data_IF_343913388123
#
_entry.id   IF_343913388123
#
_cell.length_a   1.000
_cell.length_b   1.000
_cell.length_c   1.000
_cell.angle_alpha   90.00
_cell.angle_beta   90.00
_cell.angle_gamma   90.00
#
_symmetry.space_group_name_H-M   'P 1'
#
loop_
_entity.id
_entity.type
_entity.pdbx_description
1 polymer ?
#
# COMPACT_ATOMS: atom_id res chain seq x y z
N UNK A 1 13.00 40.88 -23.19
CA UNK A 1 13.08 41.54 -22.21
C UNK A 1 13.09 41.75 -20.73
N UNK A 2 12.76 40.81 -19.84
CA UNK A 2 13.56 39.77 -19.11
C UNK A 2 12.84 38.53 -18.18
N UNK A 3 12.72 37.56 -18.49
CA UNK A 3 12.50 36.47 -17.13
C UNK A 3 13.35 36.41 -16.49
N UNK A 4 12.84 35.69 -15.17
CA UNK A 4 13.04 35.66 -14.15
C UNK A 4 12.43 35.51 -13.21
N UNK A 5 12.45 34.99 -11.52
CA UNK A 5 12.64 33.66 -11.53
C UNK A 5 11.48 33.13 -10.13
N UNK A 6 11.40 31.80 -10.67
CA UNK A 6 10.30 30.82 -9.84
C UNK A 6 11.18 30.82 -8.54
N UNK A 7 10.61 31.07 -7.21
CA UNK A 7 11.40 31.14 -6.33
C UNK A 7 11.37 29.39 -5.36
N UNK A 8 12.63 28.82 -5.39
CA UNK A 8 12.28 27.53 -4.94
C UNK A 8 12.54 27.79 -3.44
N UNK A 9 11.83 27.31 -2.75
CA UNK A 9 11.79 27.50 -1.27
C UNK A 9 11.97 26.13 -1.02
N UNK A 10 12.84 25.66 0.01
CA UNK A 10 13.03 24.79 1.42
C UNK A 10 13.00 23.36 0.68
N UNK A 11 13.56 22.36 -0.37
CA UNK A 11 14.15 20.98 -0.10
C UNK A 11 15.40 21.14 0.91
N UNK A 12 15.42 21.10 2.66
CA UNK A 12 16.43 20.89 3.03
C UNK A 12 16.57 19.16 2.44
N UNK A 13 17.87 18.97 1.91
CA UNK A 13 18.36 17.37 2.24
C UNK A 13 17.86 17.31 3.23
N UNK A 14 17.53 16.65 4.04
CA UNK A 14 17.89 15.23 5.30
C UNK A 14 18.89 14.37 4.78
N UNK A 15 20.11 14.77 5.74
CA UNK A 15 21.35 14.28 5.56
C UNK A 15 20.92 12.47 5.43
N UNK A 16 20.98 11.76 4.47
CA UNK A 16 21.14 10.15 4.95
C UNK A 16 22.07 9.80 5.69
N UNK A 17 21.18 9.44 7.00
CA UNK A 17 21.89 8.44 7.71
C UNK A 17 22.81 7.20 7.36
N UNK A 18 23.87 6.90 7.12
CA UNK A 18 24.91 5.77 6.66
C UNK A 18 24.56 5.26 7.79
N UNK A 19 24.53 3.68 7.87
CA UNK A 19 24.81 2.86 8.73
C UNK A 19 26.59 2.86 9.02
N UNK A 20 27.27 2.56 9.85
CA UNK A 20 28.67 2.17 9.64
C UNK A 20 29.11 0.73 10.30
N UNK A 21 29.28 -0.33 9.48
CA UNK A 21 29.66 -1.65 10.03
C UNK A 21 30.39 -1.26 10.95
N UNK A 22 30.60 -1.96 11.85
CA UNK A 22 31.35 -2.49 13.63
C UNK A 22 32.88 -2.41 12.78
N UNK A 23 33.36 -3.67 11.68
CA UNK A 23 34.57 -3.07 11.20
C UNK A 23 35.17 -1.88 10.76
N UNK A 24 34.06 -0.88 10.63
CA UNK A 24 34.56 0.54 9.87
C UNK A 24 34.25 0.56 8.74
N UNK A 25 33.89 -0.47 7.71
CA UNK A 25 33.69 -0.13 6.62
C UNK A 25 32.58 0.60 6.29
N UNK A 26 32.11 1.00 5.09
CA UNK A 26 30.84 2.26 4.91
C UNK A 26 30.01 0.56 4.79
N UNK A 27 29.03 0.96 5.26
CA UNK A 27 28.06 0.13 5.48
C UNK A 27 27.00 0.45 3.85
N UNK A 28 26.88 -0.76 3.28
CA UNK A 28 25.62 -0.78 2.20
C UNK A 28 24.45 -0.32 2.66
N UNK A 29 23.89 -0.58 3.95
CA UNK A 29 22.83 -0.44 4.72
C UNK A 29 22.36 0.60 4.78
N UNK A 30 21.26 1.64 4.29
CA UNK A 30 21.29 3.06 4.02
C UNK A 30 19.61 3.24 4.70
N UNK A 31 19.54 4.10 5.20
CA UNK A 31 17.94 4.70 5.90
C UNK A 31 18.20 6.03 6.09
N UNK A 32 17.20 6.66 5.07
CA UNK A 32 16.43 8.17 5.55
C UNK A 32 15.20 8.07 5.65
N UNK A 33 14.77 8.70 6.91
CA UNK A 33 13.26 8.95 7.43
C UNK A 33 12.69 10.12 6.16
N UNK A 34 13.77 10.69 5.45
CA UNK A 34 12.83 11.76 4.66
C UNK A 34 12.25 11.24 3.77
N UNK A 35 12.95 10.93 3.03
CA UNK A 35 12.21 9.75 1.10
C UNK A 35 11.07 8.91 1.46
N UNK A 36 11.05 8.66 3.04
CA UNK A 36 9.83 7.92 3.94
C UNK A 36 8.46 8.81 3.97
N UNK A 37 8.94 10.18 4.67
CA UNK A 37 8.10 10.81 4.76
C UNK A 37 7.24 11.81 3.60
N UNK A 38 8.88 11.77 2.46
CA UNK A 38 8.35 12.37 1.35
C UNK A 38 6.96 11.64 0.86
N UNK A 39 7.24 10.15 0.53
CA UNK A 39 6.62 9.13 0.07
C UNK A 39 5.31 9.41 0.60
N UNK A 40 5.39 9.45 1.79
CA UNK A 40 3.98 9.53 2.83
C UNK A 40 3.38 10.87 2.07
N UNK A 41 3.75 12.04 2.37
CA UNK A 41 3.08 13.00 1.68
C UNK A 41 2.32 12.67 0.27
N UNK A 42 3.47 12.05 -0.73
CA UNK A 42 2.82 12.04 -2.13
C UNK A 42 1.72 11.05 -2.18
N UNK A 43 1.99 9.96 -1.21
CA UNK A 43 0.57 9.24 -1.15
C UNK A 43 -0.78 10.02 -0.78
N UNK A 44 -0.60 10.60 0.29
CA UNK A 44 -1.65 11.44 0.66
C UNK A 44 -1.82 12.07 0.27
N UNK A 45 -1.31 13.25 -0.66
CA UNK A 45 -2.14 13.99 -1.66
C UNK A 45 -2.75 12.96 -2.76
N UNK A 46 -2.55 12.11 -3.12
CA UNK A 46 -2.80 11.33 -4.35
C UNK A 46 -3.88 10.32 -4.32
N UNK A 47 -4.83 10.40 -5.27
CA UNK A 47 -6.04 9.62 -5.33
C UNK A 47 -6.07 8.06 -5.76
N UNK A 48 -4.59 7.98 -6.32
CA UNK A 48 -4.65 6.71 -6.83
C UNK A 48 -3.00 6.49 -6.76
N UNK A 49 -2.91 5.39 -6.25
CA UNK A 49 -1.31 4.78 -5.95
C UNK A 49 -0.56 3.51 -6.69
N UNK A 50 -0.11 3.82 -7.28
CA UNK A 50 0.18 2.11 -8.14
C UNK A 50 0.95 1.13 -7.72
N UNK A 51 0.53 -0.24 -7.84
CA UNK A 51 0.98 -0.93 -7.12
C UNK A 51 1.28 -2.15 -8.20
N UNK A 52 2.79 -2.27 -8.68
CA UNK A 52 3.00 -3.80 -9.46
C UNK A 52 3.21 -4.44 -8.92
N UNK A 53 3.60 -6.24 -9.00
CA UNK A 53 3.92 -6.45 -8.38
C UNK A 53 4.96 -6.52 -8.19
N UNK A 54 5.89 -7.20 -6.76
CA UNK A 54 6.48 -7.71 -5.94
C UNK A 54 6.90 -9.15 -6.00
N UNK A 55 7.83 -9.73 -5.58
CA UNK A 55 8.39 -10.61 -5.48
C UNK A 55 7.33 -12.04 -5.13
N UNK A 56 6.28 -11.63 -3.99
CA UNK A 56 5.14 -12.20 -3.44
C UNK A 56 3.73 -11.66 -4.15
N UNK A 57 3.49 -10.95 -4.95
CA UNK A 57 2.49 -10.68 -5.91
C UNK A 57 1.97 -8.87 -5.51
N UNK A 58 2.14 -8.78 -4.08
CA UNK A 58 1.96 -7.60 -3.43
C UNK A 58 3.48 -6.96 -2.88
N UNK A 59 3.62 -5.64 -2.67
CA UNK A 59 4.53 -4.71 -1.87
C UNK A 59 3.47 -4.34 -0.68
N UNK A 60 4.52 -4.17 0.23
CA UNK A 60 4.31 -3.56 1.72
C UNK A 60 3.81 -2.01 1.50
N UNK A 61 4.20 -1.92 0.32
CA UNK A 61 3.72 0.09 -0.01
C UNK A 61 2.28 0.15 -0.51
N UNK A 62 1.28 -1.26 -0.69
CA UNK A 62 0.02 -1.42 -0.71
C UNK A 62 -0.18 -0.43 0.68
N UNK A 63 -0.05 -1.58 1.65
CA UNK A 63 -0.61 -1.44 3.08
C UNK A 63 -0.10 0.43 3.74
N UNK A 64 0.97 1.10 2.64
CA UNK A 64 1.23 2.58 3.25
C UNK A 64 0.02 3.37 2.69
N UNK A 65 -0.49 3.09 1.24
CA UNK A 65 -1.29 3.52 0.31
C UNK A 65 -2.62 3.25 1.32
N UNK A 66 -3.38 2.53 1.61
CA UNK A 66 -4.08 2.19 2.63
C UNK A 66 -4.36 2.99 3.59
N UNK A 67 -3.10 2.92 4.61
CA UNK A 67 -2.69 3.91 5.46
C UNK A 67 -2.44 5.24 5.40
N UNK A 68 -2.54 5.65 4.12
CA UNK A 68 -1.90 7.23 3.46
C UNK A 68 -3.76 7.66 3.19
N UNK A 69 -5.38 6.61 2.71
CA UNK A 69 -5.93 7.20 2.01
C UNK A 69 -5.88 7.15 0.75
N UNK A 70 -5.08 6.63 0.00
CA UNK A 70 -4.81 6.54 -1.47
C UNK A 70 -5.01 5.25 -1.78
N UNK A 71 -5.91 5.45 -3.05
CA UNK A 71 -6.74 3.79 -3.33
C UNK A 71 -5.77 2.81 -4.31
N UNK A 72 -5.28 1.99 -3.68
CA UNK A 72 -4.50 0.97 -4.26
C UNK A 72 -4.76 0.37 -5.84
N UNK A 73 -4.03 0.62 -6.87
CA UNK A 73 -4.22 0.44 -7.91
C UNK A 73 -3.18 -0.49 -8.43
N UNK A 74 -3.85 -1.80 -8.36
CA UNK A 74 -2.82 -3.58 -8.78
C UNK A 74 -2.82 -3.46 -9.88
N UNK A 75 -1.43 -3.93 -10.21
CA UNK A 75 -1.21 -4.14 -11.35
C UNK A 75 -0.19 -5.70 -11.21
N UNK A 76 -1.13 -6.87 -10.93
CA UNK A 76 -0.55 -8.38 -10.73
C UNK A 76 -2.21 -9.10 -11.13
N UNK A 77 -1.74 -9.82 -12.32
CA UNK A 77 -3.45 -10.23 -12.85
C UNK A 77 -3.42 -11.60 -11.66
N UNK A 78 -2.76 -11.96 -10.99
CA UNK A 78 -2.55 -13.67 -10.69
C UNK A 78 -3.42 -12.80 -9.02
N UNK A 79 -2.77 -11.84 -8.73
CA UNK A 79 -3.35 -11.12 -7.16
C UNK A 79 -4.92 -11.57 -7.12
N UNK A 80 -5.65 -11.79 -6.41
CA UNK A 80 -6.71 -11.90 -5.93
C UNK A 80 -7.09 -11.51 -4.82
N UNK A 81 -8.52 -10.74 -4.44
CA UNK A 81 -8.89 -10.38 -2.93
C UNK A 81 -8.97 -11.63 -1.67
N UNK A 82 -8.83 -12.81 -2.18
CA UNK A 82 -9.48 -13.96 -1.39
C UNK A 82 -7.74 -14.35 -1.01
N UNK A 83 -6.31 -13.87 -1.62
CA UNK A 83 -5.33 -14.32 -1.48
C UNK A 83 -4.66 -13.30 -0.67
N UNK A 84 -5.26 -11.74 -0.29
CA UNK A 84 -4.99 -11.13 0.54
C UNK A 84 -4.85 -11.59 2.13
N UNK A 85 -4.21 -10.88 3.54
CA UNK A 85 -4.60 -11.16 4.59
C UNK A 85 -6.06 -10.42 4.65
N UNK A 86 -6.80 -11.02 6.09
CA UNK A 86 -7.94 -10.75 6.50
C UNK A 86 -8.78 -10.59 5.62
N UNK A 87 -9.09 -11.32 4.54
CA UNK A 87 -9.94 -11.48 3.45
C UNK A 87 -11.44 -11.76 3.57
N UNK A 88 -11.93 -12.19 4.95
CA UNK A 88 -12.81 -12.58 5.22
C UNK A 88 -13.66 -11.10 6.03
N UNK A 89 -12.56 -10.05 6.74
CA UNK A 89 -12.59 -9.00 7.71
C UNK A 89 -12.29 -7.65 6.16
N UNK A 90 -11.94 -7.75 5.50
CA UNK A 90 -11.30 -6.87 4.34
C UNK A 90 -12.04 -6.94 3.19
N UNK A 91 -12.62 -5.95 2.57
CA UNK A 91 -13.32 -6.37 1.48
C UNK A 91 -12.36 -5.55 -0.12
N UNK A 92 -11.27 -6.32 0.09
CA UNK A 92 -10.38 -5.79 -0.50
C UNK A 92 -10.99 -5.44 -2.26
N UNK A 93 -11.51 -5.74 -3.06
CA UNK A 93 -12.05 -5.92 -3.79
C UNK A 93 -13.29 -4.37 -4.34
N UNK A 94 -13.31 -3.91 -3.22
CA UNK A 94 -14.76 -2.95 -2.92
C UNK A 94 -13.87 -1.63 -3.25
N UNK A 95 -12.75 -1.62 -2.60
CA UNK A 95 -11.69 -0.21 -2.73
C UNK A 95 -10.37 -0.52 -3.55
N UNK A 96 -9.64 -1.46 -3.83
CA UNK A 96 -8.69 -1.29 -4.94
C UNK A 96 -9.20 -0.80 -6.42
N UNK A 97 -8.26 -0.69 -7.38
CA UNK A 97 -8.77 -0.59 -8.45
C UNK A 97 -7.82 -1.89 -9.20
N UNK A 98 -8.71 -2.61 -10.09
CA UNK A 98 -7.27 -3.85 -10.77
C UNK A 98 -7.27 -3.38 -12.26
N UNK A 99 -5.95 -3.83 -12.45
CA UNK A 99 -5.45 -3.15 -14.13
C UNK A 99 -4.37 -4.52 -14.35
N UNK A 100 -4.64 -4.97 -15.60
CA UNK A 100 -4.05 -5.90 -16.38
C UNK A 100 -2.48 -5.47 -16.60
N UNK A 101 -1.65 -6.55 -15.86
CA UNK A 101 -0.37 -5.55 -15.68
C UNK A 101 0.03 -6.26 -17.18
N UNK A 102 -0.10 -7.28 -18.08
CA UNK A 102 -0.10 -7.97 -19.20
C UNK A 102 0.16 -6.35 -20.56
N UNK A 103 -1.46 -5.57 -20.32
CA UNK A 103 -2.11 -4.77 -21.01
C UNK A 103 -1.13 -3.45 -20.14
N UNK A 104 -1.01 -3.57 -18.78
CA UNK A 104 0.17 -2.27 -18.94
C UNK A 104 1.57 -1.77 -19.28
N UNK A 105 2.37 -3.02 -19.28
CA UNK A 105 3.24 -3.21 -20.03
C UNK A 105 3.08 -3.12 -21.21
N UNK A 106 2.25 -3.26 -22.02
CA UNK A 106 2.01 -2.97 -23.65
C UNK A 106 1.55 -1.58 -24.07
N UNK A 107 1.02 -0.82 -23.31
CA UNK A 107 0.19 0.38 -23.21
C UNK A 107 -0.09 0.66 -21.84
N UNK A 108 0.91 1.51 -21.48
CA UNK A 108 0.60 2.24 -19.80
C UNK A 108 -0.39 3.52 -19.48
N UNK A 109 -0.70 4.01 -20.81
CA UNK A 109 -1.40 5.13 -20.75
C UNK A 109 -2.75 4.40 -20.69
N UNK A 110 -3.07 3.29 -21.14
CA UNK A 110 -4.45 2.33 -20.68
C UNK A 110 -4.67 2.68 -19.33
N UNK A 111 -4.11 2.09 -18.36
CA UNK A 111 -4.02 2.44 -17.20
C UNK A 111 -4.53 3.69 -16.87
N UNK A 112 -3.93 4.96 -17.33
CA UNK A 112 -4.09 6.18 -17.12
C UNK A 112 -5.81 6.36 -17.59
N UNK A 113 -6.11 5.88 -18.55
CA UNK A 113 -7.72 6.10 -18.67
C UNK A 113 -8.42 5.42 -18.27
N UNK A 114 -8.10 4.15 -17.57
CA UNK A 114 -9.28 3.86 -16.92
C UNK A 114 -9.19 4.36 -15.76
N UNK A 115 -8.02 4.95 -15.36
CA UNK A 115 -8.12 5.41 -13.64
C UNK A 115 -9.18 6.91 -14.24
N UNK A 116 -8.79 7.65 -15.39
CA UNK A 116 -9.53 9.08 -15.73
C UNK A 116 -11.07 8.70 -15.69
N UNK A 117 -11.52 7.82 -16.24
CA UNK A 117 -12.76 7.24 -16.30
C UNK A 117 -13.59 6.97 -14.92
N UNK A 118 -13.06 6.50 -13.85
CA UNK A 118 -13.95 6.32 -13.06
C UNK A 118 -13.99 8.04 -12.04
N UNK A 119 -15.29 8.16 -12.17
CA UNK A 119 -16.34 9.23 -11.53
C UNK A 119 -15.62 9.42 -9.75
N UNK A 120 -16.25 10.56 -9.72
CA UNK A 120 -15.80 11.03 -8.17
C UNK A 120 -16.64 10.59 -7.19
N UNK A 121 -17.67 9.54 -7.74
CA UNK A 121 -18.60 9.32 -6.25
C UNK A 121 -18.26 8.25 -6.16
N UNK A 122 -17.58 7.03 -7.31
CA UNK A 122 -17.27 6.03 -6.73
C UNK A 122 -15.60 6.08 -6.22
N UNK A 123 -15.31 7.37 -6.83
CA UNK A 123 -13.86 7.28 -6.05
C UNK A 123 -14.14 7.61 -4.44
N UNK A 124 -14.87 8.33 -4.04
CA UNK A 124 -15.23 8.43 -2.70
C UNK A 124 -15.52 7.41 -2.47
N UNK A 125 -16.64 6.74 -2.68
CA UNK A 125 -17.09 5.28 -2.28
C UNK A 125 -16.15 4.85 -1.63
N UNK A 126 -15.23 4.32 -2.72
CA UNK A 126 -14.06 3.43 -2.30
C UNK A 126 -13.25 3.84 -1.06
N UNK A 127 -12.76 5.42 -1.01
CA UNK A 127 -12.29 6.11 -0.06
C UNK A 127 -12.68 5.42 1.40
N UNK A 128 -14.11 5.97 1.51
CA UNK A 128 -14.78 5.28 2.23
C UNK A 128 -14.51 4.12 3.06
N UNK A 129 -15.12 2.96 1.94
CA UNK A 129 -14.92 1.61 2.25
C UNK A 129 -13.28 1.58 3.16
N UNK A 130 -12.40 1.72 2.37
CA UNK A 130 -10.71 1.89 2.80
C UNK A 130 -10.77 2.40 4.27
N UNK A 131 -11.41 3.83 4.43
CA UNK A 131 -11.40 4.18 5.49
C UNK A 131 -12.20 3.33 7.12
N UNK A 132 -13.07 2.97 6.62
CA UNK A 132 -13.63 1.72 7.38
C UNK A 132 -13.01 0.49 7.82
N UNK A 133 -12.23 0.23 6.87
CA UNK A 133 -11.45 -1.17 6.99
C UNK A 133 -9.83 -0.58 7.35
N UNK A 134 -9.04 0.76 7.38
CA UNK A 134 -7.88 1.42 7.45
C UNK A 134 -7.41 0.28 8.88
N UNK A 135 -8.06 0.56 9.71
CA UNK A 135 -7.51 -0.48 11.34
C UNK A 135 -7.46 -1.68 11.06
N UNK A 136 -8.46 -2.31 10.14
CA UNK A 136 -8.07 -3.94 10.09
C UNK A 136 -6.80 -4.82 9.48
N UNK A 137 -6.39 -3.78 9.08
CA UNK A 137 -4.80 -3.98 8.20
C UNK A 137 -3.60 -3.68 8.52
N UNK A 138 -3.81 -1.47 9.05
CA UNK A 138 -2.52 -1.21 9.69
C UNK A 138 -2.15 -1.55 11.03
N UNK A 139 -0.81 -1.34 11.01
CA UNK A 139 -0.66 -1.96 12.08
C UNK A 139 -0.47 -0.82 13.35
N UNK A 140 0.37 0.53 12.58
CA UNK A 140 0.78 1.34 13.38
C UNK A 140 -0.50 2.01 13.84
N UNK A 141 -1.59 1.86 13.21
CA UNK A 141 -3.25 2.81 13.42
C UNK A 141 -3.37 2.72 15.44
N UNK A 142 -4.33 3.39 15.68
CA UNK A 142 -4.35 3.58 17.12
C UNK A 142 -5.25 2.37 17.30
N UNK A 143 -6.74 2.30 16.73
CA UNK A 143 -7.10 1.23 17.02
C UNK A 143 -7.18 0.14 16.32
N UNK A 144 -5.95 -0.46 16.02
CA UNK A 144 -5.72 -1.38 15.05
C UNK A 144 -5.94 -3.03 15.25
N UNK A 145 -6.78 -3.32 14.59
CA UNK A 145 -7.54 -4.91 14.56
C UNK A 145 -6.45 -6.05 14.06
N UNK A 146 -5.80 -5.20 13.34
CA UNK A 146 -4.90 -6.15 12.76
C UNK A 146 -4.28 -7.94 13.55
N UNK A 147 -3.98 -7.68 14.69
CA UNK A 147 -3.80 -8.36 15.62
C UNK A 147 -4.90 -9.61 15.61
N UNK A 148 -5.59 -8.66 16.19
CA UNK A 148 -7.41 -9.71 16.42
C UNK A 148 -7.46 -10.29 14.82
N UNK A 149 -7.63 -9.74 13.96
CA UNK A 149 -7.79 -10.36 12.67
C UNK A 149 -7.01 -11.33 12.05
N UNK A 150 -5.60 -11.01 12.78
CA UNK A 150 -4.56 -12.36 12.24
C UNK A 150 -4.98 -14.03 13.11
N UNK A 151 -5.29 -13.56 14.37
CA UNK A 151 -5.59 -14.66 15.33
C UNK A 151 -7.23 -15.27 14.75
N UNK A 152 -8.02 -14.02 14.27
CA UNK A 152 -9.61 -14.79 13.61
C UNK A 152 -9.33 -15.84 11.94
N UNK A 153 -7.86 -15.50 11.25
CA UNK A 153 -7.84 -15.72 10.40
C UNK A 153 -6.67 -17.16 10.76
N UNK A 154 -6.26 -16.93 11.31
CA UNK A 154 -5.28 -18.55 11.95
C UNK A 154 -6.41 -19.19 12.59
N UNK A 155 -7.37 -19.16 13.34
CA UNK A 155 -8.46 -19.76 13.22
C UNK A 155 -9.28 -20.41 12.70
N UNK A 156 -9.76 -19.89 11.80
CA UNK A 156 -10.39 -20.25 10.69
C UNK A 156 -9.79 -20.90 9.53
N UNK A 157 -8.78 -21.55 9.81
CA UNK A 157 -7.86 -22.71 8.97
C UNK A 157 -8.41 -23.50 9.26
N UNK A 158 -8.20 -24.75 7.95
CA UNK A 158 -8.74 -26.14 8.41
C UNK A 158 -7.73 -27.02 9.55
N UNK A 159 -6.67 -26.74 9.45
CA UNK A 159 -5.47 -27.23 10.12
C UNK A 159 -5.67 -26.85 11.81
N UNK A 160 -6.16 -25.12 11.85
CA UNK A 160 -6.44 -25.20 13.38
C UNK A 160 -8.10 -25.81 14.19
N UNK A 161 -8.85 -25.69 12.70
CA UNK A 161 -10.01 -26.20 13.41
C UNK A 161 -10.62 -27.92 13.67
N UNK A 162 -9.65 -28.86 12.56
CA UNK A 162 -9.09 -30.15 13.15
C UNK A 162 -8.45 -30.48 14.06
N UNK A 163 -7.50 -29.45 14.67
CA UNK A 163 -6.61 -29.64 15.77
C UNK A 163 -7.51 -29.46 16.80
N UNK A 164 -8.25 -28.37 16.68
CA UNK A 164 -9.30 -27.94 18.22
C UNK A 164 -10.33 -29.53 18.39
N UNK A 165 -10.94 -29.33 17.05
CA UNK A 165 -11.48 -30.39 17.24
C UNK A 165 -11.14 -31.88 18.22
N UNK A 166 -9.76 -31.98 17.79
CA UNK A 166 -9.34 -33.54 18.40
C UNK A 166 -8.62 -33.09 20.12
N UNK A 167 -8.82 -31.47 20.03
CA UNK A 167 -8.22 -31.33 21.94
C UNK A 167 -9.69 -31.37 22.86
N UNK A 168 -11.18 -31.41 22.07
CA UNK A 168 -12.01 -31.25 22.99
C UNK A 168 -12.53 -33.46 22.86
#
# INVERSE_FOLDING_TARGET
VAAAAVGAAGAAAAAAATAVKLDGKKDWRFASTAVFEQTAREMASSVFCLMPAGDNGIRSLMYSAVAAGCLPVILCDQLTAKSLPFSVAVPWASFWVKASSRDFVKDAASVLRTLRSINSSEILHKQRVMAQHRADVVYSHRESRAGTNFIRDAASTKCYRERAKRAA
#
